data_IF_586230397471
#
_entry.id   IF_586230397471
#
_cell.length_a   1.000
_cell.length_b   1.000
_cell.length_c   1.000
_cell.angle_alpha   90.00
_cell.angle_beta   90.00
_cell.angle_gamma   90.00
#
_symmetry.space_group_name_H-M   'P 1'
#
loop_
_entity.id
_entity.type
_entity.pdbx_description
1 polymer ?
#
# COMPACT_ATOMS: atom_id res chain seq x y z
N UNK A 1 22.54 1.22 -7.44
CA UNK A 1 22.82 0.30 -8.06
C UNK A 1 22.51 0.53 -9.58
N UNK A 2 22.04 0.83 -10.06
CA UNK A 2 22.01 0.86 -11.79
C UNK A 2 23.18 2.17 -11.88
N UNK A 3 23.32 2.99 -11.62
CA UNK A 3 24.58 4.03 -11.90
C UNK A 3 25.79 3.63 -11.19
N UNK A 4 25.91 3.11 -10.01
CA UNK A 4 27.13 2.43 -9.75
C UNK A 4 27.59 1.22 -10.23
N UNK A 5 26.68 0.40 -10.52
CA UNK A 5 27.12 -0.83 -10.97
C UNK A 5 26.82 -1.39 -11.96
N UNK A 6 26.43 -0.64 -13.11
CA UNK A 6 25.67 -0.92 -14.36
C UNK A 6 25.74 0.41 -15.29
N UNK A 7 26.53 1.45 -14.54
CA UNK A 7 27.19 2.54 -15.53
C UNK A 7 25.80 3.20 -16.08
N UNK A 8 24.48 3.13 -15.56
CA UNK A 8 23.76 3.59 -16.06
C UNK A 8 22.49 3.13 -16.91
N UNK A 9 23.08 2.05 -17.53
CA UNK A 9 22.65 1.42 -18.69
C UNK A 9 21.19 0.26 -17.56
N UNK A 10 19.96 -0.08 -18.43
CA UNK A 10 19.08 -1.03 -17.57
C UNK A 10 19.31 -1.90 -18.52
N UNK A 11 19.23 -3.27 -17.54
CA UNK A 11 19.69 -4.59 -18.16
C UNK A 11 18.60 -5.10 -19.53
N UNK A 12 18.94 -5.45 -20.58
CA UNK A 12 17.98 -5.63 -21.52
C UNK A 12 17.91 -7.45 -21.81
N UNK A 13 18.05 -7.90 -20.20
CA UNK A 13 17.34 -9.30 -20.11
C UNK A 13 16.26 -9.16 -18.70
N UNK A 14 15.26 -10.12 -18.96
CA UNK A 14 14.58 -10.38 -18.31
C UNK A 14 14.64 -10.88 -16.71
N UNK A 15 15.76 -11.74 -16.17
CA UNK A 15 16.57 -12.43 -15.45
C UNK A 15 17.07 -11.26 -14.70
N UNK A 16 18.11 -10.43 -15.14
CA UNK A 16 19.00 -9.59 -14.76
C UNK A 16 17.95 -8.72 -14.23
N UNK A 17 17.17 -7.66 -14.72
CA UNK A 17 16.80 -6.43 -14.89
C UNK A 17 15.90 -7.28 -13.50
N UNK A 18 14.83 -8.44 -13.58
CA UNK A 18 14.47 -8.77 -12.04
C UNK A 18 14.96 -8.96 -10.78
N UNK A 19 16.25 -8.68 -10.96
CA UNK A 19 17.30 -9.19 -9.86
C UNK A 19 17.09 -7.59 -9.30
N UNK A 20 16.94 -6.70 -9.91
CA UNK A 20 16.78 -5.23 -9.06
C UNK A 20 15.69 -4.69 -7.98
N UNK A 21 16.22 -4.25 -6.91
CA UNK A 21 15.00 -4.21 -5.97
C UNK A 21 13.69 -3.36 -6.16
N UNK A 22 12.44 -3.96 -6.16
CA UNK A 22 11.37 -3.34 -6.43
C UNK A 22 10.78 -3.79 -7.59
N UNK A 23 11.84 -4.86 -8.47
CA UNK A 23 11.47 -5.45 -9.97
C UNK A 23 10.70 -6.69 -9.29
N UNK A 24 9.30 -6.72 -9.90
CA UNK A 24 8.85 -7.90 -10.00
C UNK A 24 8.30 -8.32 -11.10
N UNK A 25 8.16 -9.08 -11.02
CA UNK A 25 7.57 -10.75 -12.82
C UNK A 25 7.04 -9.16 -13.68
N UNK A 26 5.89 -8.60 -12.99
CA UNK A 26 5.13 -7.59 -13.63
C UNK A 26 6.01 -6.39 -14.37
N UNK A 27 7.05 -6.40 -13.33
CA UNK A 27 7.29 -4.63 -13.74
C UNK A 27 9.11 -5.46 -15.17
N UNK A 28 9.29 -6.69 -14.45
CA UNK A 28 10.26 -7.38 -15.34
C UNK A 28 9.59 -7.40 -16.77
N UNK A 29 8.63 -7.96 -17.19
CA UNK A 29 8.02 -8.41 -18.27
C UNK A 29 7.55 -7.07 -19.09
N UNK A 30 7.08 -5.90 -18.47
CA UNK A 30 6.61 -4.77 -19.20
C UNK A 30 7.73 -4.07 -19.53
N UNK A 31 8.80 -4.10 -18.69
CA UNK A 31 9.90 -2.62 -19.27
C UNK A 31 10.69 -3.39 -20.44
N UNK A 32 10.92 -5.02 -19.99
CA UNK A 32 11.29 -5.99 -21.20
C UNK A 32 10.68 -5.60 -22.60
N UNK A 33 9.07 -5.76 -22.36
CA UNK A 33 8.48 -5.77 -23.64
C UNK A 33 8.65 -4.35 -24.73
N UNK A 34 8.34 -3.55 -23.74
CA UNK A 34 7.55 -1.84 -23.94
C UNK A 34 9.36 -1.17 -24.79
N UNK A 35 10.23 -1.15 -23.45
CA UNK A 35 11.55 -0.44 -23.69
C UNK A 35 12.62 -1.04 -24.49
N UNK A 36 12.47 -2.61 -24.92
CA UNK A 36 13.61 -3.26 -25.41
C UNK A 36 13.21 -4.82 -26.72
N UNK A 37 11.66 -4.68 -26.57
CA UNK A 37 11.23 -5.29 -27.86
C UNK A 37 11.19 -7.15 -27.12
N UNK A 38 11.46 -7.39 -26.22
CA UNK A 38 11.28 -8.59 -25.60
C UNK A 38 10.08 -9.46 -25.18
N UNK A 39 9.54 -10.73 -26.00
CA UNK A 39 8.63 -11.35 -25.52
C UNK A 39 7.91 -11.87 -24.89
N UNK A 40 8.05 -10.86 -23.44
CA UNK A 40 7.39 -11.02 -22.21
C UNK A 40 6.20 -10.44 -21.80
N UNK A 41 5.27 -11.70 -21.48
CA UNK A 41 3.50 -11.15 -21.22
C UNK A 41 3.64 -10.77 -20.08
N UNK A 42 3.10 -9.57 -20.34
CA UNK A 42 2.78 -9.01 -18.97
C UNK A 42 1.27 -9.30 -17.89
N UNK A 43 1.20 -9.90 -16.85
CA UNK A 43 -0.14 -9.81 -15.83
C UNK A 43 -0.26 -9.12 -14.91
N UNK A 44 -0.95 -8.16 -15.06
CA UNK A 44 -1.38 -7.30 -13.58
C UNK A 44 -2.67 -7.27 -13.49
N UNK A 45 -3.39 -6.75 -12.35
CA UNK A 45 -4.68 -6.88 -11.96
C UNK A 45 -5.95 -6.63 -13.68
N UNK A 46 -5.38 -5.87 -14.12
CA UNK A 46 -6.48 -5.30 -15.68
C UNK A 46 -6.24 -6.58 -16.75
N UNK A 47 -4.89 -7.16 -17.18
CA UNK A 47 -4.93 -8.23 -17.89
C UNK A 47 -5.02 -9.40 -17.26
N UNK A 48 -5.20 -9.69 -16.22
CA UNK A 48 -6.03 -11.08 -15.50
C UNK A 48 -7.62 -10.66 -15.84
N UNK A 49 -8.33 -9.95 -15.25
CA UNK A 49 -9.30 -9.85 -15.58
C UNK A 49 -9.88 -9.88 -17.63
N UNK A 50 -9.39 -9.29 -18.16
CA UNK A 50 -9.54 -9.31 -19.68
C UNK A 50 -9.12 -11.23 -19.99
N UNK A 51 -8.10 -11.60 -19.79
CA UNK A 51 -8.00 -13.07 -19.66
C UNK A 51 -9.03 -14.00 -19.13
N UNK A 52 -9.54 -13.67 -17.83
CA UNK A 52 -10.45 -14.60 -17.44
C UNK A 52 -11.84 -14.18 -17.91
N UNK A 53 -11.77 -13.11 -18.69
CA UNK A 53 -13.70 -13.10 -20.01
C UNK A 53 -13.07 -13.31 -20.83
N UNK A 54 -12.13 -13.14 -21.50
CA UNK A 54 -11.89 -13.62 -23.16
C UNK A 54 -12.21 -15.19 -23.21
N UNK A 55 -11.17 -15.81 -22.27
CA UNK A 55 -10.89 -16.96 -22.33
C UNK A 55 -11.64 -18.16 -21.20
N UNK A 56 -12.72 -17.49 -20.69
CA UNK A 56 -13.54 -18.10 -19.58
C UNK A 56 -12.85 -18.94 -18.25
N UNK A 57 -11.26 -17.71 -17.50
CA UNK A 57 -10.78 -19.12 -16.86
C UNK A 57 -11.28 -18.72 -15.54
N UNK A 58 -12.15 -19.29 -14.93
CA UNK A 58 -12.15 -19.60 -13.25
C UNK A 58 -11.19 -19.63 -12.43
N UNK A 59 -10.24 -20.09 -12.29
CA UNK A 59 -9.13 -19.41 -11.35
C UNK A 59 -9.21 -18.49 -10.75
N UNK A 60 -9.42 -17.61 -9.57
CA UNK A 60 -9.25 -17.05 -9.09
C UNK A 60 -8.14 -15.74 -9.02
N UNK A 61 -8.45 -14.88 -9.86
CA UNK A 61 -7.26 -14.04 -9.93
C UNK A 61 -6.58 -13.09 -8.64
N UNK A 62 -6.86 -13.66 -7.74
CA UNK A 62 -6.67 -13.30 -6.72
C UNK A 62 -5.55 -14.18 -5.48
N UNK A 63 -5.88 -15.52 -6.42
CA UNK A 63 -5.13 -16.30 -5.62
C UNK A 63 -3.37 -16.91 -6.39
N UNK A 64 -2.45 -16.92 -5.41
CA UNK A 64 -1.02 -16.67 -6.33
C UNK A 64 -0.71 -18.24 -6.89
N UNK A 65 -1.43 -19.44 -6.53
CA UNK A 65 -1.27 -20.49 -6.93
C UNK A 65 -2.26 -20.40 -8.71
N UNK A 66 -2.94 -19.52 -8.89
CA UNK A 66 -3.96 -19.12 -10.29
C UNK A 66 -3.06 -17.78 -11.06
N UNK A 67 -1.47 -17.37 -10.70
CA UNK A 67 -1.06 -16.80 -11.05
C UNK A 67 0.02 -17.56 -12.79
N UNK A 68 0.15 -18.63 -12.59
CA UNK A 68 0.88 -19.41 -13.19
C UNK A 68 -0.35 -19.62 -14.48
N UNK A 69 -1.19 -20.10 -14.21
CA UNK A 69 -2.72 -20.01 -15.33
C UNK A 69 -2.52 -18.57 -16.25
N UNK A 70 -2.91 -17.22 -15.70
CA UNK A 70 -2.90 -16.37 -16.43
C UNK A 70 -1.93 -16.48 -16.97
N UNK A 71 -0.57 -16.34 -16.69
CA UNK A 71 0.66 -16.12 -17.33
C UNK A 71 0.95 -17.03 -18.35
N UNK A 72 0.68 -18.14 -18.34
CA UNK A 72 0.41 -19.55 -19.56
C UNK A 72 -0.68 -18.90 -20.45
N UNK A 73 -1.86 -18.13 -20.22
CA UNK A 73 -2.70 -17.66 -21.45
C UNK A 73 -2.01 -16.04 -21.82
N UNK A 74 -1.45 -15.53 -20.81
CA UNK A 74 -0.54 -14.29 -21.26
C UNK A 74 0.38 -14.62 -22.92
N UNK A 75 1.33 -15.70 -21.95
CA UNK A 75 1.97 -15.81 -23.01
C UNK A 75 1.57 -16.81 -24.52
N UNK A 76 0.06 -17.26 -24.38
CA UNK A 76 -0.39 -17.76 -25.73
C UNK A 76 -0.31 -16.96 -26.36
N UNK A 77 -1.03 -15.77 -26.21
CA UNK A 77 -1.52 -14.66 -26.93
C UNK A 77 -1.02 -13.68 -26.91
N UNK A 78 0.38 -13.51 -26.56
CA UNK A 78 1.32 -12.50 -26.93
C UNK A 78 1.53 -12.39 -28.24
N UNK A 79 1.67 -11.30 -29.12
CA UNK A 79 2.36 -11.21 -30.58
C UNK A 79 4.30 -11.17 -30.06
N UNK A 80 4.79 -12.25 -30.27
CA UNK A 80 6.19 -11.89 -30.71
C UNK A 80 6.84 -11.27 -30.93
N UNK A 81 6.49 -10.55 -32.64
CA UNK A 81 6.78 -9.43 -33.07
C UNK A 81 6.53 -8.46 -32.76
N UNK A 82 5.68 -7.83 -31.84
CA UNK A 82 5.07 -6.50 -31.14
C UNK A 82 4.45 -6.91 -29.84
N UNK A 83 5.84 -7.44 -28.83
CA UNK A 83 5.05 -7.50 -27.85
C UNK A 83 4.57 -6.30 -26.79
N UNK A 84 5.50 -5.28 -26.97
CA UNK A 84 5.55 -4.22 -25.85
C UNK A 84 4.07 -3.23 -26.18
N UNK A 85 3.63 -2.77 -27.65
CA UNK A 85 2.20 -2.56 -27.82
C UNK A 85 1.28 -3.41 -27.79
N UNK A 86 1.02 -4.81 -27.51
CA UNK A 86 0.60 -6.16 -27.45
C UNK A 86 0.10 -5.95 -25.98
N UNK A 87 0.94 -5.25 -25.46
CA UNK A 87 1.04 -5.82 -23.86
C UNK A 87 0.42 -4.12 -22.62
N UNK A 88 0.92 -3.26 -23.82
CA UNK A 88 0.07 -1.97 -24.13
C UNK A 88 -1.33 -2.15 -24.04
N UNK A 89 -1.64 -2.56 -25.39
CA UNK A 89 -3.04 -2.57 -26.05
C UNK A 89 -4.23 -3.66 -25.03
N UNK A 90 -3.52 -5.18 -24.19
CA UNK A 90 -4.18 -5.87 -23.20
C UNK A 90 -4.47 -5.12 -22.24
N UNK A 91 -3.35 -4.14 -21.34
CA UNK A 91 -3.76 -3.22 -20.32
C UNK A 91 -4.80 -2.43 -20.39
N UNK A 92 -4.16 -1.48 -21.51
CA UNK A 92 -5.67 -0.57 -21.70
C UNK A 92 -6.79 -0.89 -22.07
N UNK A 93 -6.75 -1.92 -22.39
CA UNK A 93 -8.49 -2.52 -23.05
C UNK A 93 -9.16 -3.13 -21.73
N UNK A 94 -8.12 -3.60 -20.70
CA UNK A 94 -8.59 -4.07 -19.61
C UNK A 94 -8.81 -2.63 -18.46
N UNK A 95 -8.19 -1.39 -18.49
CA UNK A 95 -8.65 -0.24 -18.36
C UNK A 95 -9.96 0.54 -18.90
N UNK A 96 -9.65 0.47 -19.93
CA UNK A 96 -10.87 1.58 -20.53
C UNK A 96 -12.05 1.32 -21.37
N UNK A 97 -11.85 -0.37 -21.56
CA UNK A 97 -13.48 -0.91 -21.95
C UNK A 97 -13.93 -1.92 -21.24
N UNK A 98 -13.00 -3.35 -20.84
CA UNK A 98 -12.85 -4.77 -20.08
C UNK A 98 -13.19 -4.15 -18.86
N UNK A 99 -13.75 -3.19 -18.13
CA UNK A 99 -13.56 -2.75 -16.63
C UNK A 99 -14.50 -3.98 -15.63
N UNK A 100 -14.32 -3.16 -14.29
CA UNK A 100 -14.29 -4.09 -13.37
C UNK A 100 -16.28 -4.39 -12.78
N UNK A 101 -16.67 -3.37 -13.10
CA UNK A 101 -17.64 -3.45 -13.03
C UNK A 101 -18.26 -2.27 -14.19
N UNK A 102 -19.67 -3.14 -15.33
CA UNK A 102 -20.12 -2.49 -16.08
C UNK A 102 -19.56 -2.19 -17.42
N UNK A 103 -18.62 -2.92 -17.66
CA UNK A 103 -17.90 -3.43 -19.08
C UNK A 103 -18.88 -3.01 -20.34
N UNK A 104 -17.40 -1.90 -21.05
CA UNK A 104 -17.93 -1.40 -22.05
C UNK A 104 -18.13 -2.29 -22.95
N UNK A 105 -18.88 -3.62 -23.21
CA UNK A 105 -18.93 -4.55 -23.99
C UNK A 105 -18.94 -4.53 -25.57
N UNK A 106 -20.22 -3.32 -25.56
CA UNK A 106 -20.20 -2.84 -27.31
C UNK A 106 -19.22 -2.05 -27.77
N UNK A 107 -17.88 -1.77 -27.12
CA UNK A 107 -17.01 -0.85 -28.19
C UNK A 107 -16.02 -1.49 -27.88
N UNK A 108 -16.56 -2.95 -27.23
CA UNK A 108 -14.76 -3.65 -27.11
C UNK A 108 -14.36 -4.11 -28.28
N UNK A 109 -13.04 -4.15 -28.72
CA UNK A 109 -12.70 -4.21 -29.96
C UNK A 109 -12.34 -5.82 -30.38
N UNK A 110 -12.50 -6.67 -29.17
CA UNK A 110 -12.22 -7.85 -29.09
C UNK A 110 -13.51 -9.19 -28.76
N UNK A 111 -14.58 -8.05 -28.63
CA UNK A 111 -15.86 -8.61 -27.80
C UNK A 111 -16.75 -10.31 -28.52
N UNK A 112 -16.29 -9.73 -29.94
CA UNK A 112 -16.53 -11.41 -30.76
C UNK A 112 -15.51 -12.59 -30.43
N UNK A 113 -14.76 -12.39 -29.36
CA UNK A 113 -13.72 -13.24 -29.22
C UNK A 113 -14.00 -14.18 -27.49
N UNK A 114 -14.51 -13.07 -27.32
CA UNK A 114 -15.04 -13.25 -25.66
C UNK A 114 -15.85 -14.26 -25.41
N UNK A 115 -15.61 -15.58 -24.59
CA UNK A 115 -16.34 -16.24 -23.82
C UNK A 115 -17.29 -16.03 -22.96
N UNK A 116 -17.02 -14.85 -21.97
CA UNK A 116 -17.76 -14.41 -21.14
C UNK A 116 -19.18 -13.66 -21.57
N UNK A 117 -18.84 -12.89 -22.80
CA UNK A 117 -19.43 -12.03 -23.60
C UNK A 117 -20.40 -13.13 -24.11
N UNK A 118 -20.06 -14.12 -24.87
CA UNK A 118 -20.99 -15.02 -25.23
C UNK A 118 -22.03 -15.67 -24.06
N UNK A 119 -21.60 -15.67 -23.09
CA UNK A 119 -22.22 -16.41 -22.04
C UNK A 119 -23.47 -15.59 -21.02
N UNK A 120 -22.64 -14.03 -20.91
CA UNK A 120 -23.66 -13.39 -20.38
C UNK A 120 -22.77 -13.15 -18.53
N UNK A 121 -21.70 -13.54 -18.35
CA UNK A 121 -20.70 -13.93 -17.54
C UNK A 121 -19.51 -12.72 -17.36
N UNK A 122 -19.60 -11.36 -17.79
CA UNK A 122 -18.62 -10.42 -17.73
C UNK A 122 -18.67 -10.26 -16.58
N UNK A 123 -20.13 -9.94 -15.52
CA UNK A 123 -19.77 -9.26 -14.06
C UNK A 123 -19.22 -10.63 -13.38
N UNK A 124 -19.53 -12.41 -13.45
CA UNK A 124 -19.12 -13.04 -12.71
C UNK A 124 -17.04 -12.88 -12.76
N UNK A 125 -16.91 -12.89 -13.58
CA UNK A 125 -15.47 -13.02 -13.82
C UNK A 125 -14.15 -11.87 -13.66
N UNK A 126 -13.29 -11.66 -13.49
CA UNK A 126 -12.19 -12.73 -12.44
C UNK A 126 -13.30 -13.52 -11.34
N UNK A 127 -13.04 -14.68 -11.09
CA UNK A 127 -13.98 -15.21 -9.73
C UNK A 127 -12.35 -15.13 -8.39
N UNK A 128 -12.64 -14.50 -7.60
CA UNK A 128 -11.86 -14.07 -6.72
C UNK A 128 -12.56 -14.81 -5.30
N UNK A 129 -10.90 -15.05 -4.44
CA UNK A 129 -11.22 -16.20 -3.19
C UNK A 129 -11.77 -15.22 -2.42
N UNK A 130 -12.38 -15.19 -1.12
CA UNK A 130 -13.00 -14.09 -0.04
C UNK A 130 -11.97 -13.83 0.41
N UNK A 131 -11.65 -12.56 0.46
CA UNK A 131 -10.93 -12.30 1.50
C UNK A 131 -10.99 -12.57 2.92
N UNK A 132 -10.09 -13.10 3.82
CA UNK A 132 -10.62 -12.71 5.40
C UNK A 132 -10.22 -11.33 5.93
N UNK A 133 -11.27 -11.19 7.38
CA UNK A 133 -11.52 -9.93 7.74
C UNK A 133 -10.40 -9.41 7.96
N UNK A 134 -9.92 -8.18 7.77
CA UNK A 134 -8.94 -7.68 8.15
C UNK A 134 -9.14 -7.52 9.66
N UNK A 135 -7.39 -7.83 10.21
CA UNK A 135 -6.90 -7.77 11.76
C UNK A 135 -7.75 -5.95 12.11
N UNK A 136 -8.06 -6.14 13.13
CA UNK A 136 -8.32 -4.00 13.58
C UNK A 136 -7.30 -4.16 14.80
N UNK A 137 -6.59 -3.23 14.66
CA UNK A 137 -6.09 -2.69 15.81
C UNK A 137 -6.17 -1.08 16.36
N UNK A 138 -6.76 -0.55 17.84
CA UNK A 138 -6.85 0.11 18.40
C UNK A 138 -5.73 0.82 19.25
N UNK A 139 -5.71 2.04 18.81
CA UNK A 139 -4.64 2.54 19.19
C UNK A 139 -4.65 3.95 20.12
N UNK A 140 -4.33 4.34 21.23
CA UNK A 140 -3.78 5.58 21.68
C UNK A 140 -2.73 6.45 21.77
N UNK A 141 -2.63 8.03 21.26
CA UNK A 141 -1.62 8.47 20.96
C UNK A 141 -1.78 9.87 21.61
N UNK A 142 -0.40 10.73 21.84
CA UNK A 142 -0.80 11.58 22.84
C UNK A 142 -0.35 12.78 21.78
N UNK A 143 -0.79 14.52 22.25
CA UNK A 143 0.09 15.50 21.13
C UNK A 143 0.24 16.20 22.37
N UNK A 144 1.42 15.47 22.56
CA UNK A 144 2.33 16.13 24.05
C UNK A 144 3.19 17.41 23.77
N UNK A 145 2.38 18.59 24.23
CA UNK A 145 2.66 19.99 24.72
C UNK A 145 3.62 20.47 25.77
N UNK A 146 4.49 21.18 25.15
CA UNK A 146 5.67 21.68 26.43
C UNK A 146 6.64 23.17 25.63
N UNK A 147 5.69 24.01 26.54
CA UNK A 147 6.61 25.38 25.93
C UNK A 147 5.83 25.86 24.42
N UNK A 148 4.50 25.50 24.02
CA UNK A 148 4.70 25.79 23.22
C UNK A 148 4.91 24.67 21.88
N UNK A 149 5.90 23.53 21.89
CA UNK A 149 6.26 22.53 21.13
C UNK A 149 5.43 21.52 21.50
N UNK A 150 5.65 20.56 20.16
CA UNK A 150 4.92 19.43 20.17
C UNK A 150 5.87 18.42 20.00
N UNK A 151 6.01 17.16 21.08
CA UNK A 151 6.82 16.00 20.87
C UNK A 151 6.12 15.27 19.75
N UNK A 152 7.35 14.91 18.93
CA UNK A 152 7.66 14.17 17.84
C UNK A 152 8.86 13.14 17.69
N UNK A 153 8.49 11.80 17.69
CA UNK A 153 9.37 10.69 17.60
C UNK A 153 9.53 10.24 15.90
N UNK A 154 10.38 9.64 15.85
CA UNK A 154 10.70 8.77 14.40
C UNK A 154 11.48 7.28 14.89
N UNK A 155 10.08 6.30 14.22
CA UNK A 155 10.08 5.11 13.66
C UNK A 155 11.28 4.51 13.52
N UNK A 156 11.81 3.22 13.82
CA UNK A 156 13.18 2.69 13.58
C UNK A 156 12.97 2.37 11.95
N UNK A 157 13.75 2.43 11.24
CA UNK A 157 14.23 2.38 9.67
C UNK A 157 13.07 0.85 8.88
N UNK A 158 13.62 -0.04 10.18
CA UNK A 158 13.28 -1.41 9.59
C UNK A 158 11.33 -1.84 10.44
N UNK A 159 10.70 -2.01 9.60
CA UNK A 159 9.13 -2.60 9.58
C UNK A 159 8.29 -1.69 9.17
N UNK A 160 6.82 -1.34 9.92
CA UNK A 160 6.11 -1.15 8.82
C UNK A 160 5.89 0.99 9.06
N UNK A 161 6.24 1.41 8.41
CA UNK A 161 6.15 2.68 7.91
C UNK A 161 7.55 3.67 8.88
N UNK A 162 8.80 2.44 8.41
CA UNK A 162 9.84 2.36 9.17
C UNK A 162 10.69 3.79 8.78
N UNK A 163 10.95 4.58 9.81
CA UNK A 163 11.83 6.04 9.09
C UNK A 163 10.73 7.00 9.30
N UNK A 164 9.37 7.05 9.40
CA UNK A 164 8.59 7.63 9.53
C UNK A 164 8.27 8.71 11.02
N UNK A 165 8.18 9.82 10.93
CA UNK A 165 7.48 10.75 12.17
C UNK A 165 6.26 10.02 12.26
N UNK A 166 5.88 10.18 13.87
CA UNK A 166 4.57 10.01 14.63
C UNK A 166 4.34 10.81 15.92
N UNK A 167 3.53 10.89 16.69
CA UNK A 167 3.21 11.29 17.48
C UNK A 167 3.44 10.13 18.57
N UNK A 168 3.74 10.24 20.13
CA UNK A 168 4.11 9.30 20.91
C UNK A 168 2.91 8.68 21.52
N UNK A 169 2.90 7.18 21.11
CA UNK A 169 1.58 6.66 21.55
C UNK A 169 1.87 4.57 21.39
N UNK A 170 0.61 4.21 21.70
CA UNK A 170 0.55 2.85 21.07
C UNK A 170 -0.90 1.94 21.22
N UNK A 171 -0.93 0.38 21.49
CA UNK A 171 -1.65 0.09 21.05
C UNK A 171 -2.55 -0.05 22.86
N UNK A 172 -4.10 0.24 22.60
CA UNK A 172 -4.90 -0.39 24.29
C UNK A 172 -5.00 -1.45 23.71
N UNK A 173 -4.52 -1.91 25.49
CA UNK A 173 -4.64 -3.06 26.15
C UNK A 173 -5.99 -3.58 26.12
N UNK A 174 -6.43 -4.99 25.89
CA UNK A 174 -7.53 -5.24 26.35
C UNK A 174 -8.03 -4.93 27.82
N UNK A 175 -9.18 -4.63 28.21
CA UNK A 175 -10.14 -3.66 29.34
C UNK A 175 -9.19 -2.36 29.42
N UNK A 176 -8.49 -1.60 29.00
CA UNK A 176 -7.47 -0.11 29.35
C UNK A 176 -8.40 0.51 29.17
N UNK A 177 -8.95 2.08 29.76
CA UNK A 177 -9.39 3.02 29.01
C UNK A 177 -8.13 3.55 27.77
N UNK A 178 -8.64 4.30 26.69
CA UNK A 178 -7.63 4.70 25.91
C UNK A 178 -6.96 5.75 26.85
N UNK A 179 -7.37 6.75 27.59
CA UNK A 179 -6.35 7.66 28.44
C UNK A 179 -5.37 6.93 29.05
N UNK A 180 -6.01 6.33 29.50
CA UNK A 180 -4.51 5.30 30.78
C UNK A 180 -3.30 4.61 29.54
N UNK A 181 -3.73 4.12 28.42
CA UNK A 181 -3.41 3.53 27.21
C UNK A 181 -2.36 4.53 26.75
N UNK A 182 -2.68 5.92 26.59
CA UNK A 182 -2.06 6.84 26.11
C UNK A 182 -0.84 7.02 26.78
N UNK A 183 -1.28 7.18 28.46
CA UNK A 183 -0.25 7.46 29.60
C UNK A 183 0.95 6.18 29.11
N UNK A 184 0.16 5.49 29.47
CA UNK A 184 1.19 4.16 29.97
C UNK A 184 2.44 3.86 28.64
N UNK A 185 1.54 4.07 27.34
CA UNK A 185 2.47 4.26 25.78
C UNK A 185 3.56 5.47 26.23
N UNK A 186 3.18 6.53 26.18
CA UNK A 186 3.98 7.84 26.60
C UNK A 186 4.91 7.47 27.44
N UNK A 187 4.56 7.15 28.67
CA UNK A 187 5.90 6.73 29.43
C UNK A 187 6.50 5.89 29.20
N UNK A 188 6.52 4.40 28.93
CA UNK A 188 7.23 2.88 28.04
C UNK A 188 8.15 3.69 26.98
N UNK A 189 7.30 4.44 26.14
CA UNK A 189 8.05 4.86 24.76
C UNK A 189 8.91 6.43 24.98
N UNK A 190 8.62 7.36 25.68
CA UNK A 190 9.51 8.36 25.80
C UNK A 190 10.14 8.59 26.81
N UNK A 191 9.79 8.14 28.03
CA UNK A 191 9.91 8.39 29.73
C UNK A 191 9.62 9.76 29.93
N UNK A 192 8.61 9.85 29.78
CA UNK A 192 7.61 11.23 30.19
C UNK A 192 6.29 11.01 30.50
N UNK A 193 6.35 11.69 31.82
CA UNK A 193 4.92 11.89 32.58
C UNK A 193 3.88 12.72 31.90
N UNK A 194 2.94 12.86 31.96
CA UNK A 194 1.78 13.36 30.88
C UNK A 194 0.84 13.86 31.99
N UNK A 195 -0.23 14.64 31.56
CA UNK A 195 -1.26 15.17 31.75
C UNK A 195 -2.03 14.75 30.66
N UNK A 196 -2.88 13.78 30.85
CA UNK A 196 -3.94 13.43 29.84
C UNK A 196 -4.86 14.14 29.58
N UNK A 197 -5.52 15.44 28.51
CA UNK A 197 -6.45 15.99 28.59
C UNK A 197 -7.35 15.26 27.62
N UNK A 198 -7.95 16.31 27.26
CA UNK A 198 -9.31 16.30 26.08
C UNK A 198 -9.12 14.99 25.01
N UNK A 199 -10.01 14.29 24.54
CA UNK A 199 -10.23 13.77 23.32
C UNK A 199 -10.02 14.64 21.66
N UNK A 200 -8.75 14.69 21.32
CA UNK A 200 -8.75 15.71 20.41
C UNK A 200 -9.92 15.22 18.97
N UNK A 201 -9.79 13.92 19.09
CA UNK A 201 -10.42 13.35 17.35
C UNK A 201 -10.08 11.72 17.74
N UNK A 202 -10.83 10.74 17.09
CA UNK A 202 -11.05 9.37 16.45
C UNK A 202 -10.56 9.39 15.06
N UNK A 203 -9.22 8.56 14.89
CA UNK A 203 -8.85 8.33 13.24
C UNK A 203 -9.17 7.05 13.05
N UNK A 204 -10.30 6.94 12.02
CA UNK A 204 -10.20 4.98 11.81
C UNK A 204 -9.01 5.60 10.17
N UNK A 205 -8.19 4.67 9.80
CA UNK A 205 -7.55 4.51 8.77
C UNK A 205 -7.11 3.12 8.41
N UNK A 206 -6.84 2.32 7.27
CA UNK A 206 -6.85 1.39 6.38
C UNK A 206 -5.67 1.03 5.59
N UNK A 207 -4.93 -0.03 5.97
CA UNK A 207 -4.02 -0.62 5.15
C UNK A 207 -4.38 -1.74 4.54
N UNK A 208 -3.19 -2.12 3.67
CA UNK A 208 -3.76 -3.50 2.61
C UNK A 208 -3.89 -4.58 3.71
N UNK A 209 -3.24 -4.51 4.76
CA UNK A 209 -3.34 -6.11 6.06
C UNK A 209 -3.71 -5.71 6.50
N UNK A 210 -4.46 -4.60 7.40
CA UNK A 210 -5.55 -4.17 8.76
C UNK A 210 -5.38 -3.00 8.93
N UNK A 211 -6.60 -3.01 9.96
CA UNK A 211 -7.35 -1.55 10.17
C UNK A 211 -6.91 -1.00 11.44
N UNK A 212 -6.87 0.30 11.59
CA UNK A 212 -6.71 1.11 12.95
C UNK A 212 -7.94 2.10 13.27
N UNK A 213 -7.71 2.16 14.35
CA UNK A 213 -8.70 3.51 15.28
C UNK A 213 -8.00 3.78 16.07
N UNK A 214 -7.53 5.45 15.90
CA UNK A 214 -6.84 5.87 16.78
C UNK A 214 -7.39 7.06 17.32
N UNK A 215 -7.43 7.05 18.68
CA UNK A 215 -7.87 8.16 19.57
C UNK A 215 -6.63 8.93 20.18
N UNK A 216 -6.75 10.37 19.61
CA UNK A 216 -6.01 11.32 19.92
C UNK A 216 -6.14 12.40 20.92
N UNK A 217 -5.11 12.33 21.94
CA UNK A 217 -5.45 13.04 23.44
C UNK A 217 -4.39 14.08 23.23
N UNK A 218 -4.92 15.05 23.99
CA UNK A 218 -4.29 16.39 23.83
C UNK A 218 -3.49 16.19 25.66
N UNK A 219 -2.24 16.10 25.21
CA UNK A 219 -1.10 16.12 26.58
C UNK A 219 -0.32 17.06 26.92
N UNK A 220 -0.54 17.65 28.56
CA UNK A 220 0.41 18.08 28.51
C UNK A 220 1.48 18.14 29.52
N UNK A 221 3.23 18.21 29.13
CA UNK A 221 4.36 17.85 29.84
C UNK A 221 4.16 18.15 31.43
N UNK A 222 4.14 16.96 32.30
CA UNK A 222 4.43 17.11 33.25
C UNK A 222 6.07 17.21 34.31
N UNK A 223 6.41 15.99 33.85
CA UNK A 223 7.89 15.39 34.71
C UNK A 223 8.68 14.75 33.37
N UNK A 224 10.11 13.98 33.74
CA UNK A 224 10.51 13.19 33.35
C UNK A 224 11.66 13.84 32.43
N UNK A 225 12.69 12.69 31.78
CA UNK A 225 13.33 13.29 31.00
C UNK A 225 13.39 12.48 29.76
N UNK A 226 13.61 12.86 28.75
CA UNK A 226 12.87 12.03 27.34
C UNK A 226 14.84 10.92 26.91
N UNK A 227 13.65 9.66 27.11
CA UNK A 227 14.79 8.67 26.90
C UNK A 227 13.78 7.82 25.84
N UNK A 228 14.63 7.36 24.72
CA UNK A 228 13.60 6.66 24.05
C UNK A 228 13.95 5.13 24.26
N UNK A 229 12.36 4.78 24.09
CA UNK A 229 12.21 2.86 23.87
C UNK A 229 11.22 2.83 22.52
N UNK A 230 12.19 1.98 21.87
CA UNK A 230 11.22 2.02 20.20
C UNK A 230 11.89 2.60 19.39
N UNK A 231 11.52 3.73 19.23
CA UNK A 231 11.83 5.28 18.72
C UNK A 231 13.30 5.16 18.91
N UNK A 232 13.82 5.69 17.39
CA UNK A 232 15.14 6.03 17.47
C UNK A 232 15.46 7.60 17.41
N UNK A 233 14.66 8.41 17.65
CA UNK A 233 15.10 9.92 17.62
C UNK A 233 13.71 10.68 18.29
N UNK A 234 13.71 11.61 18.42
CA UNK A 234 12.53 12.51 19.02
C UNK A 234 13.00 14.06 18.98
N UNK A 235 12.06 15.06 18.47
CA UNK A 235 12.29 16.16 18.65
C UNK A 235 10.90 16.93 18.97
N UNK A 236 11.32 18.16 19.66
CA UNK A 236 10.23 19.48 19.99
C UNK A 236 10.29 20.12 18.78
N UNK A 237 9.15 20.06 17.96
CA UNK A 237 8.71 20.95 17.10
C UNK A 237 7.97 21.81 17.03
N UNK A 238 7.86 22.92 16.78
CA UNK A 238 6.77 24.29 16.64
C UNK A 238 5.56 23.64 15.74
N UNK A 239 4.29 23.75 16.06
CA UNK A 239 3.01 23.44 15.30
C UNK A 239 3.25 23.48 13.57
N UNK A 240 3.94 24.59 13.23
CA UNK A 240 3.99 24.82 12.19
C UNK A 240 4.94 24.43 11.12
N UNK A 241 5.88 23.59 12.07
CA UNK A 241 7.21 22.90 11.75
C UNK A 241 6.81 21.48 11.11
N UNK A 242 5.33 20.72 11.68
CA UNK A 242 5.57 19.58 11.40
C UNK A 242 4.53 18.97 9.98
N UNK A 243 4.53 19.86 9.39
CA UNK A 243 4.67 19.57 7.71
C UNK A 243 5.79 19.27 7.06
N UNK A 244 6.84 19.64 7.78
CA UNK A 244 8.08 19.40 7.35
C UNK A 244 8.78 18.23 7.34
N UNK A 245 7.99 17.66 8.38
CA UNK A 245 8.55 15.79 8.55
C UNK A 245 7.58 14.99 7.91
N UNK A 246 8.30 14.09 7.43
CA UNK A 246 7.46 13.01 6.71
C UNK A 246 6.92 12.04 8.06
N UNK A 247 5.57 12.38 7.81
CA UNK A 247 4.64 11.42 8.57
C UNK A 247 3.31 10.83 7.63
N UNK A 248 2.84 9.42 7.74
CA UNK A 248 2.26 8.90 7.77
C UNK A 248 0.97 9.85 7.11
N UNK A 249 -0.02 9.29 6.06
CA UNK A 249 -1.01 9.71 6.05
C UNK A 249 -2.32 9.85 7.15
N UNK A 250 -1.99 9.22 8.03
CA UNK A 250 -3.32 9.47 9.29
C UNK A 250 -2.98 10.18 10.36
N UNK A 251 -1.41 10.62 10.32
CA UNK A 251 -1.33 11.72 11.15
C UNK A 251 -1.58 13.39 10.64
N UNK A 252 -0.99 13.10 8.85
CA UNK A 252 -2.06 14.43 8.78
C UNK A 252 -3.90 14.79 9.29
N UNK A 253 -4.32 13.57 9.35
CA UNK A 253 -5.62 14.42 9.30
C UNK A 253 -5.48 14.71 10.88
N UNK A 254 -4.49 14.52 11.71
CA UNK A 254 -4.83 15.25 13.24
C UNK A 254 -4.25 16.94 13.13
N UNK A 255 -3.21 17.24 11.86
CA UNK A 255 -3.07 18.22 12.14
C UNK A 255 -3.99 19.37 12.02
N UNK A 256 -5.38 19.71 11.62
CA UNK A 256 -6.04 20.99 11.31
C UNK A 256 -6.10 20.97 12.87
N UNK A 257 -6.29 19.68 13.90
CA UNK A 257 -7.44 20.22 14.79
C UNK A 257 -6.34 20.27 15.97
N UNK A 258 -5.04 20.42 15.89
CA UNK A 258 -3.88 20.63 16.97
C UNK A 258 -3.47 22.10 16.51
#
# INVERSE_FOLDING_TARGET
MVMARLEGKIPDNYTEFRELPGVGDYIAAAVQSIAFGRPCAVVDGNVKRVLARLLELEAPANAAAALKIYQQAAGRLLDPRSPGDYNQAIMELGALACRPLQPQCGECPVQHHCGAFAAGRQQELPRRMPRKALPRHHLAVGVIRREGRILITRRPENGLLGGLWEFPGGLIQPGEAPADACRRNILETVNLQVDVGRLITRVDHAFTHFKIAVEVFQCDYRSGDLALSGPVKAHWVAREALESYPFPKVNHKIFPLI
#
